data_IF_345935909735
#
_entry.id   IF_345935909735
#
_cell.length_a   1.000
_cell.length_b   1.000
_cell.length_c   1.000
_cell.angle_alpha   90.00
_cell.angle_beta   90.00
_cell.angle_gamma   90.00
#
_symmetry.space_group_name_H-M   'P 1'
#
loop_
_entity.id
_entity.type
_entity.pdbx_description
1 polymer ?
#
# COMPACT_ATOMS: atom_id res chain seq x y z
N UNK A 1 -9.66 1.77 -14.96
CA UNK A 1 -10.17 1.47 -13.51
C UNK A 1 -9.27 0.72 -13.25
N UNK A 2 -8.88 0.50 -11.85
CA UNK A 2 -7.67 -0.15 -10.74
C UNK A 2 -8.56 -0.11 -9.80
N UNK A 3 -8.61 -1.45 -8.94
CA UNK A 3 -9.11 -1.74 -7.80
C UNK A 3 -8.02 -2.37 -7.01
N UNK A 4 -8.05 -1.98 -6.13
CA UNK A 4 -7.57 -2.44 -4.68
C UNK A 4 -8.73 -2.80 -3.83
N UNK A 5 -8.41 -4.12 -3.46
CA UNK A 5 -9.51 -4.83 -2.14
C UNK A 5 -8.46 -5.40 -1.20
N UNK A 6 -8.45 -5.04 0.21
CA UNK A 6 -8.20 -5.41 1.40
C UNK A 6 -6.97 -5.82 1.31
N UNK A 7 -5.97 -5.11 0.20
CA UNK A 7 -4.43 -5.27 0.44
C UNK A 7 -3.29 -4.91 1.28
N UNK A 8 -2.70 -6.06 1.99
CA UNK A 8 -1.99 -6.57 3.17
C UNK A 8 -0.45 -6.59 2.27
N UNK A 9 1.04 -5.86 3.39
CA UNK A 9 1.86 -6.33 3.21
C UNK A 9 2.57 -6.29 4.04
N UNK A 10 3.13 -7.36 4.61
CA UNK A 10 4.18 -7.49 5.54
C UNK A 10 5.68 -8.41 4.99
N UNK A 11 6.43 -7.13 5.76
CA UNK A 11 7.87 -7.56 5.23
C UNK A 11 8.56 -8.25 6.78
N UNK A 12 9.78 -9.44 6.20
CA UNK A 12 10.08 -9.78 7.19
C UNK A 12 9.49 -10.44 8.22
N UNK A 13 8.29 -11.32 7.99
CA UNK A 13 7.12 -12.13 8.84
C UNK A 13 7.86 -13.03 9.70
N UNK A 14 7.54 -13.17 11.26
CA UNK A 14 7.90 -13.75 12.09
C UNK A 14 8.95 -13.52 12.41
N UNK A 15 9.51 -12.02 12.46
CA UNK A 15 11.25 -11.96 12.85
C UNK A 15 11.18 -10.89 13.71
N UNK A 16 12.11 -10.45 14.68
CA UNK A 16 12.11 -9.17 15.21
C UNK A 16 12.40 -7.57 14.40
N UNK A 17 11.98 -7.65 12.98
CA UNK A 17 12.49 -6.92 12.08
C UNK A 17 10.68 -6.63 11.22
N UNK A 18 9.80 -7.61 11.72
CA UNK A 18 8.62 -7.63 10.92
C UNK A 18 8.03 -6.13 11.12
N UNK A 19 7.70 -5.76 9.75
CA UNK A 19 6.95 -4.59 9.38
C UNK A 19 5.95 -4.88 8.57
N UNK A 20 4.73 -4.37 8.78
CA UNK A 20 3.78 -4.08 8.55
C UNK A 20 3.24 -2.88 7.65
N UNK A 21 3.85 -2.96 6.33
CA UNK A 21 3.91 -1.72 5.33
C UNK A 21 2.32 -1.35 4.57
N UNK A 22 2.04 -2.01 4.15
CA UNK A 22 0.16 -1.58 3.97
C UNK A 22 -0.54 -2.85 4.40
N UNK A 23 -1.43 -2.00 5.65
CA UNK A 23 -2.74 -3.17 6.12
C UNK A 23 -3.97 -3.00 5.88
N UNK A 24 -4.56 -4.14 5.48
CA UNK A 24 -5.97 -3.89 4.68
C UNK A 24 -6.41 -2.83 4.06
N UNK A 25 -5.79 -2.30 2.72
CA UNK A 25 -5.79 -1.12 1.85
C UNK A 25 -6.97 -1.39 0.95
N UNK A 26 -7.92 -0.61 0.73
CA UNK A 26 -9.00 -0.41 -0.30
C UNK A 26 -9.35 0.69 -1.20
N UNK A 27 -8.50 0.69 -2.38
CA UNK A 27 -8.81 1.81 -3.08
C UNK A 27 -9.29 1.38 -4.94
N UNK A 28 -10.24 2.20 -5.26
CA UNK A 28 -10.77 2.30 -6.58
C UNK A 28 -10.43 3.65 -7.12
N UNK A 29 -9.81 3.54 -8.50
CA UNK A 29 -9.53 4.56 -9.29
C UNK A 29 -10.49 4.94 -10.12
N UNK A 30 -11.05 5.24 -11.13
CA UNK A 30 -11.57 5.09 -12.28
C UNK A 30 -10.75 5.79 -13.41
N UNK A 31 -11.16 5.31 -14.83
CA UNK A 31 -10.32 5.85 -16.04
C UNK A 31 -10.37 7.85 -15.93
N UNK A 32 -9.17 8.33 -15.83
CA UNK A 32 -9.11 9.87 -16.11
C UNK A 32 -8.78 10.23 -14.82
N UNK A 33 -8.57 9.13 -13.73
CA UNK A 33 -8.38 9.70 -12.16
C UNK A 33 -6.89 10.08 -12.40
N UNK A 34 -6.70 11.20 -11.84
CA UNK A 34 -5.43 12.15 -11.66
C UNK A 34 -5.23 12.55 -9.82
N UNK A 35 -4.45 11.02 -9.59
CA UNK A 35 -4.22 11.26 -8.10
C UNK A 35 -2.53 11.28 -7.73
N UNK A 36 -2.86 11.76 -6.06
CA UNK A 36 -1.24 12.06 -5.75
C UNK A 36 -1.31 11.02 -4.41
N UNK A 37 -0.39 10.29 -3.72
CA UNK A 37 -0.09 9.61 -2.86
C UNK A 37 1.06 10.34 -1.90
N UNK A 38 0.10 11.07 -0.71
CA UNK A 38 1.03 11.78 0.29
C UNK A 38 1.13 11.05 1.13
N UNK A 39 2.11 11.05 2.43
CA UNK A 39 2.55 10.32 3.90
C UNK A 39 3.57 10.73 4.04
N UNK A 40 4.24 9.96 5.14
CA UNK A 40 5.49 10.30 5.47
C UNK A 40 6.88 9.30 5.05
N UNK A 41 7.58 9.54 5.33
CA UNK A 41 8.56 8.27 4.91
C UNK A 41 8.27 6.98 5.73
N UNK A 42 8.70 5.71 5.24
CA UNK A 42 7.93 4.88 5.74
C UNK A 42 6.75 4.50 5.37
N UNK A 43 5.81 5.20 5.49
CA UNK A 43 4.29 5.50 5.18
C UNK A 43 3.76 3.86 4.19
N UNK A 44 4.40 3.59 3.46
CA UNK A 44 3.89 2.31 2.83
C UNK A 44 3.92 2.86 0.87
N UNK A 45 4.25 4.22 1.17
CA UNK A 45 3.92 4.58 -0.70
C UNK A 45 4.70 4.09 -1.09
N UNK A 46 5.63 3.72 -1.61
CA UNK A 46 6.80 3.00 -2.42
C UNK A 46 6.59 1.41 -2.71
N UNK A 47 6.21 1.07 -1.22
CA UNK A 47 5.61 -0.42 -1.00
C UNK A 47 4.00 -0.41 -2.09
N UNK A 48 3.24 0.37 -2.04
CA UNK A 48 1.98 0.61 -2.53
C UNK A 48 2.12 0.51 -4.41
N UNK A 49 3.15 1.33 -4.56
CA UNK A 49 2.93 0.82 -5.93
C UNK A 49 3.85 -0.17 -6.21
N UNK A 50 5.11 -1.01 -5.72
CA UNK A 50 5.52 -2.39 -5.98
C UNK A 50 4.24 -3.78 -5.56
N UNK A 51 3.53 -3.28 -5.08
CA UNK A 51 2.70 -4.73 -4.19
C UNK A 51 1.94 -5.76 -5.66
#
# INVERSE_FOLDING_TARGET
>A
MLELSHLSKTFNPGTVNEKKAIQDLSLTLEEGDFVTIVGSNGAGKSTLFNA
#
